data_IF_176951580536
#
_entry.id   IF_176951580536
#
_cell.length_a   1.000
_cell.length_b   1.000
_cell.length_c   1.000
_cell.angle_alpha   90.00
_cell.angle_beta   90.00
_cell.angle_gamma   90.00
#
_symmetry.space_group_name_H-M   'P 1'
#
loop_
_entity.id
_entity.type
_entity.pdbx_description
1 polymer ?
#
# COMPACT_ATOMS: atom_id res chain seq x y z
N UNK A 1 -4.13 -5.26 27.57
CA UNK A 1 -5.39 -4.54 27.39
C UNK A 1 -5.00 -4.56 25.77
N UNK A 2 -6.04 -4.79 24.89
CA UNK A 2 -5.29 -4.27 23.18
C UNK A 2 -6.08 -3.03 22.92
N UNK A 3 -4.53 -1.93 22.96
CA UNK A 3 -4.99 -1.01 21.99
C UNK A 3 -5.07 -1.04 20.41
N UNK A 4 -5.85 0.08 20.51
CA UNK A 4 -5.96 0.44 19.01
C UNK A 4 -5.10 1.20 18.59
N UNK A 5 -4.09 0.76 17.90
CA UNK A 5 -3.20 1.36 16.81
C UNK A 5 -3.45 1.58 15.66
N UNK A 6 -3.58 2.45 14.88
CA UNK A 6 -3.63 2.29 13.68
C UNK A 6 -2.83 1.78 12.73
N UNK A 7 -1.53 2.09 13.53
CA UNK A 7 -0.01 1.20 12.50
C UNK A 7 -0.27 -0.08 12.65
N UNK A 8 -0.72 -0.68 13.83
CA UNK A 8 -0.80 -2.03 14.26
C UNK A 8 -1.82 -2.86 13.45
N UNK A 9 -2.80 -2.34 12.95
CA UNK A 9 -4.06 -3.09 12.58
C UNK A 9 -4.27 -2.77 11.08
N UNK A 10 -5.14 -3.79 10.26
CA UNK A 10 -5.39 -3.46 8.91
C UNK A 10 -6.36 -2.23 8.74
N UNK A 11 -6.32 -0.79 7.83
CA UNK A 11 -6.94 -0.14 7.80
C UNK A 11 -8.67 -0.24 7.94
N UNK A 12 -9.06 -1.06 7.49
CA UNK A 12 -11.01 -1.69 7.54
C UNK A 12 -11.07 -1.60 8.97
N UNK A 13 -9.57 -2.59 9.60
CA UNK A 13 -10.38 -3.27 11.19
C UNK A 13 -10.63 -2.13 12.06
N UNK A 14 -9.65 -1.26 11.76
CA UNK A 14 -9.14 0.11 12.90
C UNK A 14 -10.49 0.74 12.72
N UNK A 15 -10.75 1.37 11.44
CA UNK A 15 -12.08 2.10 11.82
C UNK A 15 -13.24 1.08 12.15
N UNK A 16 -13.98 0.07 11.80
CA UNK A 16 -14.78 -0.52 12.47
C UNK A 16 -14.35 -1.20 13.94
N UNK A 17 -13.72 -1.55 14.82
CA UNK A 17 -13.37 -2.05 15.58
C UNK A 17 -12.99 -0.85 17.25
N UNK A 18 -12.60 0.53 16.66
CA UNK A 18 -13.01 1.90 16.71
C UNK A 18 -14.18 1.99 17.57
N UNK A 19 -15.48 1.52 16.76
CA UNK A 19 -16.93 2.02 17.62
C UNK A 19 -17.50 0.55 17.75
N UNK A 20 -16.61 -0.66 18.05
CA UNK A 20 -16.84 -2.08 18.40
C UNK A 20 -16.92 -1.42 20.24
N UNK A 21 -18.36 -2.55 20.94
CA UNK A 21 -17.94 -2.65 21.94
C UNK A 21 -16.63 -3.09 22.66
N UNK A 22 -16.38 -2.79 23.66
CA UNK A 22 -15.23 -3.71 24.62
C UNK A 22 -15.73 -4.99 24.80
N UNK A 23 -14.67 -6.33 24.97
CA UNK A 23 -14.94 -7.48 25.37
C UNK A 23 -13.90 -8.48 24.45
N UNK A 24 -14.46 -9.68 24.50
CA UNK A 24 -13.54 -10.79 24.18
C UNK A 24 -12.71 -10.67 22.61
N UNK A 25 -14.90 -10.46 22.00
CA UNK A 25 -14.84 -10.79 20.61
C UNK A 25 -14.19 -9.63 19.91
N UNK A 26 -13.97 -8.17 20.47
CA UNK A 26 -13.84 -7.76 20.03
C UNK A 26 -11.68 -7.76 20.08
N UNK A 27 -11.16 -8.13 21.48
CA UNK A 27 -10.17 -8.70 21.61
C UNK A 27 -9.55 -9.49 20.72
N UNK A 28 -9.91 -10.61 20.09
CA UNK A 28 -10.28 -11.45 19.03
C UNK A 28 -10.04 -10.95 17.66
N UNK A 29 -10.93 -10.00 17.85
CA UNK A 29 -10.58 -9.39 16.26
C UNK A 29 -9.06 -8.40 15.59
N UNK A 30 -9.17 -7.94 16.99
CA UNK A 30 -7.46 -6.90 17.12
C UNK A 30 -6.67 -7.64 16.93
N UNK A 31 -6.68 -8.93 17.52
CA UNK A 31 -5.33 -9.82 17.18
C UNK A 31 -5.26 -10.38 16.00
N UNK A 32 -6.36 -10.94 15.66
CA UNK A 32 -6.63 -11.65 13.69
C UNK A 32 -6.12 -10.17 13.31
N UNK A 33 -6.63 -9.09 13.35
CA UNK A 33 -6.11 -7.79 12.77
C UNK A 33 -4.24 -8.00 12.51
N UNK A 34 -4.01 -7.81 13.41
CA UNK A 34 -2.46 -7.67 13.67
C UNK A 34 -1.68 -8.81 13.24
N UNK A 35 -2.50 -9.85 13.28
CA UNK A 35 -1.59 -11.08 12.65
C UNK A 35 -2.08 -10.77 11.18
N UNK A 36 -3.11 -10.56 10.56
CA UNK A 36 -2.84 -10.64 8.98
C UNK A 36 -1.87 -9.43 8.33
N UNK A 37 -1.82 -8.16 9.30
CA UNK A 37 -0.92 -7.02 9.03
C UNK A 37 0.24 -7.56 8.73
N UNK A 38 0.57 -8.37 9.65
CA UNK A 38 2.21 -9.24 9.95
C UNK A 38 2.56 -10.06 8.88
N UNK A 39 1.29 -10.41 8.37
CA UNK A 39 1.67 -11.57 7.53
C UNK A 39 1.55 -11.09 6.36
N UNK A 40 1.06 -9.98 5.83
CA UNK A 40 1.38 -8.57 4.80
C UNK A 40 2.91 -8.56 4.55
N UNK A 41 3.49 -7.72 5.67
CA UNK A 41 4.20 -7.09 5.66
C UNK A 41 5.66 -8.33 5.31
N UNK A 42 5.37 -9.14 5.86
CA UNK A 42 6.38 -10.48 5.49
C UNK A 42 6.32 -10.49 3.89
N UNK A 43 5.32 -10.79 3.46
CA UNK A 43 4.68 -11.11 2.11
C UNK A 43 5.57 -10.17 0.83
N UNK A 44 5.29 -9.34 1.63
CA UNK A 44 5.89 -7.87 1.12
C UNK A 44 7.45 -7.60 0.72
N UNK A 45 8.01 -8.01 1.83
CA UNK A 45 9.53 -8.34 2.15
C UNK A 45 10.06 -9.43 1.26
N UNK A 46 9.30 -10.25 0.60
CA UNK A 46 9.75 -11.13 -0.08
C UNK A 46 9.57 -10.89 -1.76
N UNK A 47 8.83 -9.90 -2.27
CA UNK A 47 8.99 -9.40 -3.40
C UNK A 47 9.89 -8.59 -4.10
N UNK A 48 10.40 -8.72 -5.48
CA UNK A 48 11.19 -8.12 -5.61
C UNK A 48 10.71 -6.58 -6.44
N UNK A 49 10.81 -5.45 -5.72
CA UNK A 49 10.01 -4.33 -6.15
C UNK A 49 11.56 -3.11 -6.77
N UNK A 50 12.52 -3.57 -7.22
CA UNK A 50 13.45 -3.26 -7.83
C UNK A 50 12.62 -2.35 -8.86
N UNK A 51 13.14 -1.42 -9.17
CA UNK A 51 12.16 -0.56 -10.78
C UNK A 51 12.98 -1.18 -11.88
N UNK A 52 12.34 -1.60 -12.91
CA UNK A 52 12.84 -2.24 -14.11
C UNK A 52 13.74 -0.82 -14.70
N UNK A 53 15.29 -1.52 -15.11
CA UNK A 53 16.23 -0.39 -15.30
C UNK A 53 15.75 -0.05 -17.09
N UNK A 54 15.50 -0.79 -17.77
CA UNK A 54 14.79 -0.20 -18.92
C UNK A 54 13.79 0.87 -19.46
N UNK A 55 13.08 1.25 -18.34
CA UNK A 55 12.07 2.15 -18.64
C UNK A 55 12.46 3.29 -17.81
N UNK A 56 11.51 4.60 -18.75
CA UNK A 56 12.01 5.77 -18.36
C UNK A 56 11.70 6.24 -16.99
N UNK A 57 10.54 5.96 -16.27
CA UNK A 57 10.51 6.34 -15.11
C UNK A 57 10.93 5.51 -13.89
N UNK A 58 11.42 4.51 -14.24
CA UNK A 58 12.77 4.03 -13.20
C UNK A 58 13.62 5.14 -12.87
N UNK A 59 14.65 6.19 -13.61
CA UNK A 59 15.22 6.65 -13.17
C UNK A 59 14.71 7.86 -12.48
N UNK A 60 13.20 8.24 -12.03
CA UNK A 60 12.86 9.19 -11.18
C UNK A 60 12.10 8.57 -10.26
N UNK A 61 12.68 7.33 -10.15
CA UNK A 61 11.94 6.29 -8.69
C UNK A 61 11.98 6.53 -7.54
N UNK A 62 13.44 7.28 -7.02
CA UNK A 62 13.38 7.90 -5.65
C UNK A 62 12.78 9.21 -5.57
N UNK A 63 12.54 10.08 -6.27
CA UNK A 63 11.90 11.37 -6.60
C UNK A 63 10.02 11.16 -6.77
N UNK A 64 9.58 9.64 -7.47
CA UNK A 64 8.29 9.56 -6.83
C UNK A 64 8.09 9.19 -5.73
N UNK A 65 8.95 8.15 -5.19
CA UNK A 65 8.59 7.26 -3.43
C UNK A 65 8.77 8.59 -2.75
N UNK A 66 9.58 9.61 -2.76
CA UNK A 66 9.51 10.74 -1.79
C UNK A 66 8.47 11.48 -1.93
N UNK A 67 7.53 11.77 -2.87
CA UNK A 67 6.52 12.52 -3.48
C UNK A 67 5.43 11.78 -3.22
N UNK A 68 5.10 10.30 -3.34
CA UNK A 68 4.08 9.92 -2.81
C UNK A 68 3.80 9.39 -1.02
N UNK A 69 5.41 9.65 -0.38
CA UNK A 69 5.66 9.70 0.95
C UNK A 69 4.90 11.24 1.56
N UNK A 70 5.25 12.22 0.70
CA UNK A 70 5.11 13.67 1.17
C UNK A 70 4.08 14.08 1.20
N UNK A 71 3.14 13.74 0.22
CA UNK A 71 1.84 14.34 -0.49
C UNK A 71 0.59 13.57 -0.34
N UNK A 72 -0.19 13.75 -0.40
CA UNK A 72 -1.49 13.25 -0.50
C UNK A 72 -2.08 12.83 -2.04
N UNK A 73 -1.61 13.51 -3.01
CA UNK A 73 -1.85 13.53 -4.41
C UNK A 73 -0.77 13.67 -5.19
N UNK A 74 -0.32 13.23 -5.92
CA UNK A 74 0.68 13.70 -6.94
C UNK A 74 0.53 12.97 -8.51
N UNK A 75 1.16 13.98 -9.77
CA UNK A 75 0.86 13.61 -10.51
C UNK A 75 2.10 13.66 -11.33
N UNK A 76 2.16 12.28 -12.08
CA UNK A 76 3.19 11.82 -12.43
C UNK A 76 2.90 11.92 -14.22
N UNK A 77 3.46 12.75 -14.85
CA UNK A 77 3.36 12.82 -16.15
C UNK A 77 4.53 12.35 -17.02
N UNK A 78 4.24 11.46 -18.02
CA UNK A 78 5.27 10.63 -19.16
C UNK A 78 4.88 9.70 -19.72
N UNK A 79 5.50 9.96 -21.34
CA UNK A 79 5.53 9.08 -22.41
C UNK A 79 4.47 7.95 -22.26
N UNK A 80 3.84 7.27 -23.48
CA UNK A 80 3.31 6.03 -23.52
C UNK A 80 4.65 5.14 -23.30
N UNK A 81 4.62 3.94 -22.40
CA UNK A 81 5.51 3.31 -22.79
C UNK A 81 6.93 3.57 -22.08
N UNK A 82 6.48 4.66 -20.95
CA UNK A 82 7.57 5.04 -20.18
C UNK A 82 7.66 4.13 -19.04
N UNK A 83 6.77 3.17 -18.70
CA UNK A 83 6.21 2.50 -17.90
C UNK A 83 5.75 2.94 -16.47
N UNK A 84 5.38 3.82 -16.24
CA UNK A 84 4.09 4.58 -15.07
C UNK A 84 2.93 3.20 -15.20
N UNK A 85 2.18 2.39 -15.82
CA UNK A 85 1.45 1.50 -15.07
C UNK A 85 1.80 0.44 -14.86
N UNK A 86 3.26 -0.01 -14.76
CA UNK A 86 3.64 -1.31 -14.46
C UNK A 86 4.80 -0.67 -13.32
N UNK A 87 5.32 0.47 -13.27
CA UNK A 87 5.75 0.42 -12.33
C UNK A 87 5.69 1.33 -10.82
N UNK A 88 4.69 1.90 -10.74
CA UNK A 88 3.93 3.21 -10.40
C UNK A 88 3.03 2.02 -9.00
N UNK A 89 2.57 1.48 -9.33
CA UNK A 89 2.26 0.33 -7.80
C UNK A 89 3.24 -0.49 -7.20
N UNK A 90 4.72 -0.70 -7.82
CA UNK A 90 5.86 -1.27 -7.48
C UNK A 90 5.97 -0.02 -6.38
N UNK A 91 6.38 1.14 -6.62
CA UNK A 91 6.71 2.17 -5.93
C UNK A 91 5.86 2.77 -4.93
N UNK A 92 4.33 2.51 -4.95
CA UNK A 92 3.57 2.14 -3.93
C UNK A 92 3.44 1.45 -2.70
N UNK A 93 4.51 0.35 -3.20
CA UNK A 93 4.52 -1.14 -2.20
C UNK A 93 5.64 -0.43 -1.35
N UNK A 94 6.77 -0.05 -2.06
CA UNK A 94 8.14 0.28 -1.67
C UNK A 94 7.90 1.60 -0.25
N UNK A 95 6.94 2.37 -0.33
CA UNK A 95 6.30 2.74 0.40
C UNK A 95 5.76 2.39 1.67
N UNK A 96 5.23 1.03 1.74
CA UNK A 96 4.72 0.55 2.60
C UNK A 96 3.22 0.59 2.30
N UNK A 97 2.95 0.84 1.54
CA UNK A 97 0.85 1.30 0.81
C UNK A 97 1.11 -0.46 -0.09
N UNK A 98 -0.33 -0.84 0.65
CA UNK A 98 -0.80 -2.02 0.16
C UNK A 98 -0.39 -2.75 1.31
N UNK A 99 -0.09 -2.31 2.31
CA UNK A 99 -0.07 -3.89 3.75
C UNK A 99 -1.16 -3.53 4.45
N UNK A 100 -1.58 -2.14 4.95
CA UNK A 100 -3.00 -2.46 5.69
C UNK A 100 -3.92 -2.02 5.28
N UNK A 101 -3.85 -1.77 3.40
CA UNK A 101 -5.31 -1.93 2.89
C UNK A 101 -5.15 -2.36 1.30
N UNK A 102 -5.86 -2.10 0.10
CA UNK A 102 -5.57 -2.18 -0.45
C UNK A 102 -4.52 -0.95 -1.35
N UNK A 103 -4.06 -1.43 -2.96
CA UNK A 103 -3.81 -0.18 -3.59
C UNK A 103 -4.83 -0.82 -4.89
N UNK A 104 -5.74 0.65 -5.84
CA UNK A 104 -6.66 0.73 -6.16
C UNK A 104 -5.97 1.27 -7.68
N UNK A 105 -6.12 0.11 -8.66
CA UNK A 105 -5.21 0.93 -10.32
C UNK A 105 -6.46 0.71 -11.36
N UNK A 106 -6.75 2.05 -11.54
CA UNK A 106 -7.68 1.95 -12.81
C UNK A 106 -7.02 2.28 -13.84
N UNK A 107 -7.43 1.89 -15.32
CA UNK A 107 -6.77 2.73 -16.72
C UNK A 107 -7.74 3.02 -17.47
N UNK A 108 -7.97 3.95 -18.11
CA UNK A 108 -9.06 4.22 -19.44
C UNK A 108 -8.38 3.16 -20.30
N UNK A 109 -9.29 2.15 -20.63
CA UNK A 109 -9.43 0.77 -21.56
C UNK A 109 -9.55 1.27 -23.31
N UNK A 110 -8.46 1.37 -24.10
CA UNK A 110 -9.15 0.80 -25.55
C UNK A 110 -8.84 -0.02 -25.74
N UNK A 111 -9.80 -0.21 -26.49
CA UNK A 111 -9.91 -1.78 -26.77
C UNK A 111 -9.86 -1.27 -28.63
N UNK A 112 -8.56 -2.10 -28.52
CA UNK A 112 -8.02 -1.94 -29.83
C UNK A 112 -8.89 -2.60 -31.19
#
# INVERSE_FOLDING_TARGET
>A
MSSLDRETLMRRDYFALRRAKPGTTKDAKIAASVALLEQRRLSLQQLNLTPAPDLPVSAAAEQICAAIKDHQVIIVAGETGSGKTTQLPKFCLQNGLGVSGAIAHTQPRRIA
#
